data_IF_620239237300
#
_entry.id   IF_620239237300
#
_cell.length_a   1.000
_cell.length_b   1.000
_cell.length_c   1.000
_cell.angle_alpha   90.00
_cell.angle_beta   90.00
_cell.angle_gamma   90.00
#
_symmetry.space_group_name_H-M   'P 1'
#
loop_
_entity.id
_entity.type
_entity.pdbx_description
1 polymer ?
#
# COMPACT_ATOMS: atom_id res chain seq x y z
N UNK A 1 72.42 -15.76 -15.79
CA UNK A 1 71.00 -14.67 -15.23
C UNK A 1 69.77 -14.96 -15.85
N UNK A 2 68.92 -15.10 -14.63
CA UNK A 2 67.46 -16.06 -15.39
C UNK A 2 66.56 -14.76 -15.60
N UNK A 3 65.79 -15.25 -16.61
CA UNK A 3 64.57 -14.15 -17.08
C UNK A 3 63.22 -15.13 -16.76
N UNK A 4 62.51 -14.61 -15.35
CA UNK A 4 61.71 -14.21 -14.66
C UNK A 4 60.29 -14.28 -15.95
N UNK A 5 59.60 -14.95 -16.22
CA UNK A 5 58.28 -15.37 -16.96
C UNK A 5 57.40 -15.37 -15.71
N UNK A 6 56.24 -13.90 -15.61
CA UNK A 6 55.22 -13.61 -14.87
C UNK A 6 54.03 -14.20 -15.67
N UNK A 7 53.02 -15.00 -15.47
CA UNK A 7 51.70 -15.45 -15.87
C UNK A 7 50.69 -14.60 -14.88
N UNK A 8 50.07 -13.81 -15.74
CA UNK A 8 48.63 -13.14 -14.83
C UNK A 8 47.46 -13.80 -15.73
N UNK A 9 47.13 -14.50 -14.93
CA UNK A 9 45.92 -15.16 -14.81
C UNK A 9 44.74 -14.01 -14.70
N UNK A 10 44.09 -13.79 -15.68
CA UNK A 10 43.24 -12.75 -15.48
C UNK A 10 42.00 -13.76 -15.39
N UNK A 11 41.20 -13.90 -14.39
CA UNK A 11 40.18 -13.93 -14.00
C UNK A 11 38.63 -13.37 -14.13
N UNK A 12 38.18 -14.05 -15.41
CA UNK A 12 36.95 -13.05 -16.07
C UNK A 12 35.81 -14.09 -15.47
N UNK A 13 35.56 -13.24 -14.13
CA UNK A 13 34.07 -13.41 -13.83
C UNK A 13 33.02 -13.60 -14.70
N UNK A 14 32.58 -14.53 -15.35
CA UNK A 14 31.54 -14.58 -15.91
C UNK A 14 30.22 -14.38 -14.92
N UNK A 15 29.34 -13.14 -14.89
CA UNK A 15 28.45 -12.37 -14.74
C UNK A 15 27.45 -13.50 -14.95
N UNK A 16 27.08 -14.34 -14.58
CA UNK A 16 26.02 -15.23 -15.44
C UNK A 16 24.88 -14.34 -14.62
N UNK A 17 23.91 -13.92 -16.18
CA UNK A 17 23.09 -13.12 -16.18
C UNK A 17 21.58 -13.30 -15.12
N UNK A 18 21.55 -12.38 -14.26
CA UNK A 18 20.60 -12.86 -13.71
C UNK A 18 18.84 -12.91 -14.75
N UNK A 19 18.34 -13.56 -14.20
CA UNK A 19 16.98 -14.10 -15.44
C UNK A 19 16.96 -12.60 -16.15
N UNK A 20 16.64 -12.02 -17.45
CA UNK A 20 16.19 -10.98 -17.95
C UNK A 20 14.55 -10.71 -17.34
N UNK A 21 14.52 -10.11 -16.39
CA UNK A 21 13.40 -9.77 -16.03
C UNK A 21 12.49 -9.48 -16.95
N UNK A 22 11.26 -10.39 -17.09
CA UNK A 22 10.17 -9.83 -18.77
C UNK A 22 9.76 -8.49 -18.41
N UNK A 23 10.05 -7.95 -19.22
CA UNK A 23 9.33 -6.84 -19.96
C UNK A 23 7.94 -6.29 -19.41
N UNK A 24 7.75 -5.43 -18.67
CA UNK A 24 6.34 -5.18 -18.24
C UNK A 24 5.60 -3.71 -19.59
N UNK A 25 4.58 -4.51 -19.95
CA UNK A 25 4.48 -4.19 -21.22
C UNK A 25 3.04 -2.60 -20.50
N UNK A 26 3.29 -1.36 -21.03
CA UNK A 26 2.67 -0.29 -20.74
C UNK A 26 1.49 -0.07 -21.61
N UNK A 27 0.07 -0.04 -20.96
CA UNK A 27 -0.48 0.55 -21.94
C UNK A 27 -0.67 1.54 -22.58
N UNK A 28 -1.36 2.37 -24.14
CA UNK A 28 -0.98 3.37 -24.37
C UNK A 28 -2.04 4.24 -24.33
N UNK A 29 -3.15 4.22 -23.46
CA UNK A 29 -4.19 4.96 -22.84
C UNK A 29 -4.01 4.72 -21.69
N UNK A 30 -4.62 6.07 -20.99
CA UNK A 30 -5.24 6.14 -19.67
C UNK A 30 -6.43 5.87 -19.57
N UNK A 31 -7.10 5.24 -18.78
CA UNK A 31 -8.22 5.03 -18.59
C UNK A 31 -8.61 6.03 -17.75
N UNK A 32 -10.03 6.53 -17.71
CA UNK A 32 -10.70 7.39 -16.38
C UNK A 32 -12.10 6.86 -15.88
N UNK A 33 -11.64 7.12 -14.20
CA UNK A 33 -12.49 6.00 -12.93
C UNK A 33 -14.00 7.21 -13.48
N UNK A 34 -15.23 6.50 -13.05
CA UNK A 34 -16.37 7.58 -13.41
C UNK A 34 -16.41 8.64 -11.76
N UNK A 35 -16.67 9.64 -12.25
CA UNK A 35 -16.06 10.89 -11.81
C UNK A 35 -15.15 11.71 -11.95
N UNK A 36 -14.50 11.31 -12.51
CA UNK A 36 -13.19 11.97 -13.36
C UNK A 36 -13.14 12.97 -14.40
N UNK A 37 -13.37 13.66 -14.36
CA UNK A 37 -13.93 14.25 -16.27
C UNK A 37 -12.52 14.89 -16.41
N UNK A 38 -12.18 14.76 -17.57
CA UNK A 38 -11.05 15.25 -18.58
C UNK A 38 -11.14 16.59 -17.81
N UNK A 39 -10.69 17.43 -17.24
CA UNK A 39 -10.25 18.79 -17.30
C UNK A 39 -9.23 18.79 -18.59
N UNK A 40 -10.14 19.80 -20.04
CA UNK A 40 -9.47 19.57 -21.25
C UNK A 40 -8.93 18.34 -21.82
N UNK A 41 -10.04 18.05 -22.46
CA UNK A 41 -9.69 16.59 -22.97
C UNK A 41 -8.98 16.93 -24.74
N UNK A 42 -8.32 17.81 -24.85
CA UNK A 42 -7.41 18.30 -25.74
C UNK A 42 -5.90 18.11 -25.28
N UNK A 43 -5.52 18.24 -24.28
CA UNK A 43 -4.40 18.47 -23.76
C UNK A 43 -3.08 17.09 -24.36
N UNK A 44 -3.74 16.02 -24.09
CA UNK A 44 -2.81 14.97 -24.15
C UNK A 44 -2.01 14.58 -23.25
N UNK A 45 -2.38 14.92 -22.09
CA UNK A 45 -1.41 15.31 -21.22
C UNK A 45 -1.17 13.50 -20.48
N UNK A 46 -1.75 12.57 -20.80
CA UNK A 46 -1.74 11.10 -20.04
C UNK A 46 -0.69 10.60 -21.15
N UNK A 47 -0.49 11.27 -22.49
CA UNK A 47 0.15 10.50 -23.37
C UNK A 47 1.72 10.58 -22.95
N UNK A 48 2.05 12.15 -22.02
CA UNK A 48 3.37 12.61 -21.27
C UNK A 48 3.42 11.21 -20.54
N UNK A 49 3.04 10.87 -19.69
CA UNK A 49 2.81 10.11 -18.44
C UNK A 49 2.94 8.81 -18.80
N UNK A 50 2.63 8.02 -19.77
CA UNK A 50 2.97 7.04 -20.65
C UNK A 50 4.08 6.96 -21.26
N UNK A 51 4.81 7.77 -21.75
CA UNK A 51 6.07 8.21 -22.75
C UNK A 51 7.09 8.44 -21.37
N UNK A 52 6.56 8.92 -20.05
CA UNK A 52 7.56 9.03 -19.39
C UNK A 52 8.25 7.80 -18.04
N UNK A 53 6.47 6.81 -18.11
CA UNK A 53 6.54 5.67 -17.47
C UNK A 53 7.99 4.73 -18.43
N UNK A 54 7.26 4.40 -20.08
CA UNK A 54 8.63 3.54 -20.86
C UNK A 54 9.81 4.42 -20.41
N UNK A 55 10.12 5.70 -20.85
CA UNK A 55 11.67 6.71 -20.72
C UNK A 55 12.28 6.22 -19.61
N UNK A 56 11.73 6.52 -18.12
CA UNK A 56 12.24 6.19 -17.63
C UNK A 56 12.79 5.23 -16.72
N UNK A 57 11.84 3.89 -17.07
CA UNK A 57 12.25 2.45 -16.46
C UNK A 57 13.24 1.92 -16.91
N UNK A 58 14.46 2.21 -17.25
CA UNK A 58 15.33 2.16 -18.04
C UNK A 58 15.57 0.45 -18.58
N UNK A 59 14.70 0.13 -18.97
CA UNK A 59 14.03 -0.93 -20.22
C UNK A 59 13.04 -1.66 -19.76
N UNK A 60 12.94 -1.37 -18.33
CA UNK A 60 11.70 -2.70 -17.73
C UNK A 60 10.78 -2.68 -18.25
N UNK A 61 10.00 -1.42 -18.72
CA UNK A 61 8.78 -1.13 -19.42
C UNK A 61 8.83 -0.90 -20.67
N UNK A 62 8.04 -1.91 -21.54
CA UNK A 62 7.80 -0.98 -23.16
C UNK A 62 6.61 -0.89 -23.27
N UNK A 63 6.15 0.29 -24.17
CA UNK A 63 5.25 0.49 -24.53
C UNK A 63 4.68 -0.61 -25.57
N UNK A 64 3.27 -1.08 -25.37
CA UNK A 64 2.65 -2.27 -25.80
C UNK A 64 2.90 -1.85 -27.76
N UNK A 65 2.91 -3.00 -28.12
CA UNK A 65 2.83 -3.13 -29.64
C UNK A 65 3.86 -3.00 -29.95
N UNK A 66 5.38 -2.59 -29.89
CA UNK A 66 6.82 -2.83 -29.98
C UNK A 66 7.44 -3.96 -30.18
N UNK A 67 6.99 -4.59 -29.61
CA UNK A 67 7.59 -6.19 -29.26
C UNK A 67 6.83 -7.19 -27.94
N UNK A 68 5.67 -8.15 -28.86
CA UNK A 68 5.24 -9.02 -27.78
C UNK A 68 6.12 -9.85 -26.21
N UNK A 69 5.89 -8.84 -25.04
CA UNK A 69 6.21 -9.33 -23.94
C UNK A 69 5.68 -11.00 -23.59
N UNK A 70 6.77 -11.82 -23.44
CA UNK A 70 6.94 -13.44 -23.22
C UNK A 70 6.41 -13.34 -21.99
N UNK A 71 5.92 -12.60 -20.85
CA UNK A 71 5.80 -12.72 -19.63
C UNK A 71 4.09 -12.19 -19.46
N UNK A 72 3.36 -11.80 -20.61
CA UNK A 72 2.05 -10.96 -20.43
C UNK A 72 1.99 -10.26 -19.50
N UNK A 73 3.18 -9.54 -18.67
CA UNK A 73 2.98 -8.63 -17.72
C UNK A 73 2.38 -7.46 -18.16
N UNK A 74 1.50 -6.44 -18.05
CA UNK A 74 0.90 -5.52 -18.30
C UNK A 74 0.47 -4.19 -17.36
N UNK A 75 1.32 -3.68 -17.52
CA UNK A 75 0.92 -1.57 -16.41
C UNK A 75 -0.09 -1.27 -17.24
N UNK A 76 -1.28 -1.11 -16.65
CA UNK A 76 -2.41 0.13 -16.82
C UNK A 76 -2.48 1.27 -15.98
N UNK A 77 -2.48 2.38 -16.20
CA UNK A 77 -3.01 3.79 -15.62
C UNK A 77 -4.28 4.28 -15.74
N UNK A 78 -5.05 4.97 -14.53
CA UNK A 78 -6.03 5.08 -14.50
C UNK A 78 -6.14 6.18 -13.52
N UNK A 79 -6.81 7.46 -14.53
CA UNK A 79 -7.32 8.61 -13.41
C UNK A 79 -8.39 8.08 -12.83
N UNK A 80 -7.86 7.87 -11.48
CA UNK A 80 -8.68 8.12 -10.24
C UNK A 80 -9.54 9.40 -9.87
N UNK A 81 -8.63 10.20 -9.59
CA UNK A 81 -9.42 11.64 -9.44
C UNK A 81 -8.16 12.75 -10.12
N UNK A 82 -9.10 13.72 -10.55
CA UNK A 82 -8.37 14.85 -10.77
C UNK A 82 -9.33 16.24 -10.31
N UNK A 83 -8.89 16.97 -9.33
CA UNK A 83 -9.36 18.42 -8.85
C UNK A 83 -8.90 19.42 -9.53
N UNK A 84 -9.75 20.46 -9.57
CA UNK A 84 -9.37 21.72 -10.15
C UNK A 84 -9.04 22.96 -8.79
N UNK A 85 -8.74 23.19 -8.45
CA UNK A 85 -9.28 24.46 -7.30
C UNK A 85 -8.31 25.58 -7.58
N UNK A 86 -9.45 26.96 -7.92
CA UNK A 86 -8.77 28.03 -8.37
C UNK A 86 -9.21 29.26 -7.39
N UNK A 87 -7.89 29.86 -7.47
CA UNK A 87 -7.70 30.90 -6.77
C UNK A 87 -7.49 32.24 -6.91
N UNK A 88 -7.89 33.60 -6.87
CA UNK A 88 -7.32 34.60 -7.74
C UNK A 88 -6.11 35.15 -8.17
N UNK A 89 -5.25 34.13 -7.14
CA UNK A 89 -3.96 34.27 -8.05
C UNK A 89 -2.81 33.29 -8.63
N UNK A 90 -3.59 31.54 -8.59
CA UNK A 90 -2.74 30.55 -8.62
C UNK A 90 -3.96 29.33 -9.28
N UNK A 91 -4.08 28.16 -9.88
CA UNK A 91 -4.48 27.49 -9.62
C UNK A 91 -3.89 25.91 -9.37
N UNK A 92 -4.97 25.25 -8.99
CA UNK A 92 -4.16 24.23 -8.07
C UNK A 92 -4.26 22.83 -8.90
N UNK A 93 -4.21 22.14 -9.09
CA UNK A 93 -4.43 20.63 -9.45
C UNK A 93 -4.05 19.39 -8.68
N UNK A 94 -4.86 18.54 -8.57
CA UNK A 94 -4.46 17.26 -7.61
C UNK A 94 -5.02 16.27 -8.59
N UNK A 95 -3.98 15.46 -8.45
CA UNK A 95 -4.28 14.44 -9.71
C UNK A 95 -4.04 12.87 -9.05
N UNK A 96 -4.75 12.40 -9.08
CA UNK A 96 -4.57 10.93 -8.47
C UNK A 96 -4.72 9.72 -9.64
N UNK A 97 -3.73 9.02 -9.77
CA UNK A 97 -3.60 7.81 -11.08
C UNK A 97 -3.39 6.13 -10.43
N UNK A 98 -3.71 6.09 -10.76
CA UNK A 98 -3.72 4.17 -10.51
C UNK A 98 -3.13 3.38 -11.22
N UNK A 99 -2.08 2.95 -10.85
CA UNK A 99 -1.44 2.12 -11.79
C UNK A 99 -1.62 0.12 -11.60
N UNK A 100 -2.06 -0.63 -12.74
CA UNK A 100 -2.15 -1.58 -11.96
C UNK A 100 -1.29 -2.70 -12.72
N UNK A 101 -0.50 -3.27 -12.28
CA UNK A 101 -0.03 -4.55 -12.84
C UNK A 101 -0.54 -5.70 -12.75
N UNK A 102 -1.08 -6.41 -14.37
CA UNK A 102 -1.30 -7.93 -14.49
C UNK A 102 -0.73 -8.33 -15.28
N UNK A 103 -1.19 -9.80 -15.31
CA UNK A 103 -0.61 -10.84 -15.81
C UNK A 103 -1.40 -11.82 -16.59
N UNK A 104 -1.62 -11.51 -17.93
CA UNK A 104 -3.21 -12.71 -18.22
C UNK A 104 -4.30 -12.34 -17.71
N UNK A 105 -4.80 -10.56 -17.57
CA UNK A 105 -5.62 -10.41 -17.03
C UNK A 105 -5.70 -10.45 -15.51
N UNK A 106 -4.59 -10.99 -14.81
CA UNK A 106 -5.36 -11.03 -13.29
C UNK A 106 -3.84 -9.90 -12.37
N UNK A 107 -4.65 -9.25 -11.89
CA UNK A 107 -4.44 -8.09 -11.12
C UNK A 107 -2.98 -8.76 -9.94
N UNK A 108 -1.88 -8.54 -10.36
CA UNK A 108 -0.58 -8.86 -9.32
C UNK A 108 -0.39 -7.81 -8.33
N UNK A 109 -0.34 -6.47 -9.00
CA UNK A 109 -0.08 -5.25 -8.19
C UNK A 109 -0.53 -3.84 -8.41
N UNK A 110 -1.36 -2.91 -7.54
CA UNK A 110 -1.87 -1.83 -7.66
C UNK A 110 -1.24 -0.49 -6.67
N UNK A 111 -0.97 0.14 -7.11
CA UNK A 111 -0.47 1.70 -6.78
C UNK A 111 -1.15 2.96 -7.09
N UNK A 112 -1.27 3.78 -6.54
CA UNK A 112 -1.92 4.98 -6.40
C UNK A 112 -0.99 5.88 -6.46
N UNK A 113 -0.61 7.23 -7.30
CA UNK A 113 0.09 7.81 -7.35
C UNK A 113 -0.25 9.29 -7.29
N UNK A 114 0.33 10.16 -6.64
CA UNK A 114 -0.55 11.50 -6.18
C UNK A 114 0.31 12.28 -6.66
N UNK A 115 0.04 13.57 -7.03
CA UNK A 115 0.95 15.00 -7.10
C UNK A 115 -0.14 15.80 -7.31
N UNK A 116 0.30 17.01 -6.84
CA UNK A 116 -0.25 18.13 -6.27
C UNK A 116 0.60 19.33 -6.57
N UNK A 117 -0.34 20.20 -7.66
CA UNK A 117 0.46 21.30 -8.15
C UNK A 117 -0.27 22.57 -8.37
N UNK A 118 0.58 23.83 -7.68
CA UNK A 118 0.12 25.42 -8.02
C UNK A 118 0.34 25.89 -8.74
N UNK A 119 -0.28 26.76 -10.25
CA UNK A 119 0.34 27.34 -11.00
C UNK A 119 -0.43 28.54 -10.92
N UNK A 120 0.67 29.63 -11.78
CA UNK A 120 0.05 31.11 -11.48
C UNK A 120 -1.12 31.13 -12.57
N UNK A 121 -1.59 31.93 -12.08
CA UNK A 121 -3.06 32.25 -13.31
C UNK A 121 -2.66 33.03 -14.32
N UNK A 122 -2.88 32.39 -15.39
CA UNK A 122 -2.55 32.33 -17.07
C UNK A 122 -1.21 31.48 -17.57
N UNK A 123 -0.91 30.52 -16.58
CA UNK A 123 -0.24 29.30 -17.39
C UNK A 123 -1.71 28.73 -17.84
N UNK A 124 -0.78 28.00 -19.20
CA UNK A 124 -1.59 27.39 -20.22
C UNK A 124 -1.65 25.91 -19.18
N UNK A 125 -3.25 25.76 -19.03
CA UNK A 125 -3.40 24.37 -18.32
C UNK A 125 -2.97 23.31 -18.77
N UNK A 126 -2.85 22.89 -19.83
CA UNK A 126 -2.54 22.04 -20.90
C UNK A 126 -0.61 21.50 -20.40
N UNK A 127 0.00 22.83 -20.09
CA UNK A 127 1.32 22.78 -19.32
C UNK A 127 1.55 22.51 -18.14
N UNK A 128 0.54 22.57 -17.19
CA UNK A 128 0.16 22.26 -15.79
C UNK A 128 0.25 20.78 -16.01
N UNK A 129 -0.69 20.05 -16.41
CA UNK A 129 -1.11 19.04 -16.22
C UNK A 129 0.04 18.09 -17.29
N UNK A 130 0.56 18.12 -18.47
CA UNK A 130 1.99 17.71 -18.46
C UNK A 130 2.90 17.34 -17.72
N UNK A 131 2.97 18.85 -16.79
CA UNK A 131 4.23 18.59 -15.78
C UNK A 131 3.84 17.37 -15.20
N UNK A 132 2.47 17.71 -14.32
CA UNK A 132 2.36 16.56 -13.68
C UNK A 132 2.04 15.05 -13.94
N UNK A 133 1.48 15.18 -14.96
CA UNK A 133 1.61 13.58 -15.85
C UNK A 133 2.87 13.05 -16.09
N UNK A 134 4.22 13.74 -16.25
CA UNK A 134 5.63 13.29 -16.27
C UNK A 134 6.04 13.04 -14.91
N UNK A 135 5.70 13.71 -14.34
CA UNK A 135 5.96 13.32 -12.44
C UNK A 135 5.56 12.48 -11.89
N UNK A 136 3.87 12.16 -12.22
CA UNK A 136 3.50 10.63 -11.79
C UNK A 136 4.00 9.53 -12.55
N UNK A 137 4.13 10.10 -13.88
CA UNK A 137 5.10 8.87 -14.61
C UNK A 137 6.64 8.86 -14.40
N UNK A 138 6.87 9.50 -13.75
CA UNK A 138 8.83 9.26 -13.33
C UNK A 138 7.93 8.19 -12.05
N UNK A 139 7.27 8.60 -11.00
CA UNK A 139 6.72 7.67 -9.69
C UNK A 139 6.65 6.62 -10.16
N UNK A 140 5.65 6.01 -11.26
CA UNK A 140 4.84 4.87 -11.77
C UNK A 140 6.09 4.16 -12.10
N UNK A 141 7.24 4.59 -13.24
CA UNK A 141 8.30 3.67 -14.06
C UNK A 141 9.08 3.45 -12.35
N UNK A 142 8.90 4.44 -11.44
CA UNK A 142 10.28 4.10 -10.08
C UNK A 142 9.46 3.04 -9.26
N UNK A 143 8.80 2.98 -9.19
CA UNK A 143 7.44 1.84 -8.96
C UNK A 143 7.56 0.85 -9.33
N UNK A 144 7.48 0.53 -10.80
CA UNK A 144 7.49 -0.69 -11.69
C UNK A 144 8.84 -1.63 -11.56
N UNK A 145 9.99 -0.31 -11.77
CA UNK A 145 11.22 -0.79 -11.99
C UNK A 145 11.93 -1.44 -10.49
N UNK A 146 11.34 -1.01 -9.09
CA UNK A 146 11.78 -1.43 -7.88
C UNK A 146 11.19 -2.83 -6.79
N UNK A 147 9.75 -2.70 -7.46
CA UNK A 147 9.08 -3.76 -7.60
C UNK A 147 8.85 -5.18 -7.81
N UNK A 148 9.76 -6.31 -7.19
CA UNK A 148 9.37 -7.35 -7.68
C UNK A 148 7.65 -7.86 -7.57
N UNK A 149 7.65 -8.12 -8.85
CA UNK A 149 5.93 -8.56 -9.39
C UNK A 149 6.12 -9.99 -9.07
N UNK A 150 5.17 -10.51 -7.99
CA UNK A 150 5.37 -12.41 -7.70
C UNK A 150 5.05 -12.90 -9.28
N UNK A 151 5.34 -14.22 -9.66
CA UNK A 151 4.75 -14.69 -10.71
C UNK A 151 3.56 -15.52 -10.27
N UNK A 152 2.52 -15.59 -10.98
CA UNK A 152 0.80 -15.30 -10.75
C UNK A 152 1.10 -17.41 -9.93
N UNK A 153 1.25 -17.84 -9.40
CA UNK A 153 1.11 -19.20 -9.04
C UNK A 153 -0.41 -19.03 -8.68
N UNK A 154 -0.89 -20.20 -7.76
CA UNK A 154 -2.21 -20.35 -7.13
C UNK A 154 -2.04 -19.04 -5.87
N UNK A 155 -2.35 -17.40 -6.36
CA UNK A 155 -2.60 -16.71 -5.01
C UNK A 155 -2.23 -15.71 -5.08
N UNK A 156 -1.82 -14.78 -6.41
CA UNK A 156 -1.81 -13.18 -7.10
C UNK A 156 -2.90 -13.24 -6.73
N UNK A 157 -3.53 -12.44 -5.96
CA UNK A 157 -4.38 -11.06 -6.45
C UNK A 157 -3.60 -9.92 -5.35
N UNK A 158 -3.42 -8.80 -6.47
CA UNK A 158 -3.08 -7.67 -5.90
C UNK A 158 -4.29 -7.11 -4.64
N UNK A 159 -3.36 -6.13 -3.73
CA UNK A 159 -4.66 -5.52 -3.51
C UNK A 159 -5.91 -4.56 -4.37
N UNK A 160 -6.79 -5.68 -4.51
CA UNK A 160 -7.86 -4.93 -5.15
C UNK A 160 -8.39 -3.88 -4.78
N UNK A 161 -8.35 -3.04 -5.40
CA UNK A 161 -9.16 -1.82 -4.84
C UNK A 161 -10.30 -1.49 -4.18
N UNK A 162 -11.25 -2.33 -4.43
CA UNK A 162 -12.64 -2.75 -4.53
C UNK A 162 -13.09 -4.11 -3.92
N UNK A 163 -12.35 -4.73 -3.21
CA UNK A 163 -12.30 -6.35 -2.57
C UNK A 163 -12.64 -6.00 -1.08
N UNK A 164 -13.07 -6.84 -0.77
CA UNK A 164 -13.43 -6.47 1.04
C UNK A 164 -12.54 -7.52 1.43
N UNK A 165 -11.57 -6.83 2.70
CA UNK A 165 -10.75 -7.25 3.34
C UNK A 165 -11.56 -7.78 4.78
N UNK A 166 -11.88 -9.52 4.90
CA UNK A 166 -12.20 -9.63 6.26
C UNK A 166 -11.70 -9.78 7.09
N UNK A 167 -12.02 -9.26 8.48
CA UNK A 167 -11.51 -9.20 9.57
C UNK A 167 -12.41 -10.43 10.79
N UNK A 168 -11.51 -11.18 11.62
CA UNK A 168 -12.38 -11.81 12.34
C UNK A 168 -13.08 -10.78 13.53
N UNK A 169 -14.49 -11.14 13.95
CA UNK A 169 -15.02 -10.47 14.66
C UNK A 169 -14.54 -10.29 16.18
N UNK A 170 -13.23 -10.38 16.51
CA UNK A 170 -12.67 -10.38 17.54
C UNK A 170 -10.64 -10.40 17.48
N UNK A 171 -9.94 -9.48 17.98
CA UNK A 171 -8.74 -9.95 17.73
C UNK A 171 -8.36 -11.24 18.46
N UNK A 172 -7.77 -11.96 17.90
CA UNK A 172 -7.26 -13.29 18.34
C UNK A 172 -5.42 -12.95 19.29
N UNK A 173 -6.07 -13.76 20.33
CA UNK A 173 -5.42 -13.63 21.65
C UNK A 173 -3.99 -14.86 21.73
N UNK A 174 -3.02 -14.71 21.27
CA UNK A 174 -2.03 -15.49 20.82
C UNK A 174 -1.49 -16.48 21.96
N UNK A 175 -0.98 -15.38 22.96
CA UNK A 175 -1.21 -15.98 24.59
C UNK A 175 -2.46 -15.72 25.66
N UNK A 176 -2.94 -16.68 26.88
CA UNK A 176 -3.67 -16.20 27.19
C UNK A 176 -3.42 -15.39 28.63
N UNK A 177 -2.10 -15.36 28.74
CA UNK A 177 -1.64 -14.07 29.59
C UNK A 177 -1.32 -12.64 29.03
N UNK A 178 -1.56 -12.77 27.70
CA UNK A 178 -1.59 -11.70 26.94
C UNK A 178 -2.33 -10.77 27.49
N UNK A 179 -3.48 -10.88 27.62
CA UNK A 179 -4.44 -9.98 28.47
C UNK A 179 -4.70 -10.42 29.96
N UNK A 180 -5.59 -9.81 30.70
CA UNK A 180 -5.25 -10.45 32.30
C UNK A 180 -7.08 -10.34 31.97
N UNK A 181 -7.67 -10.89 32.70
CA UNK A 181 -9.44 -11.40 32.95
C UNK A 181 -10.22 -9.99 32.69
N UNK A 182 -9.74 -8.47 33.38
CA UNK A 182 -10.41 -7.55 33.41
C UNK A 182 -10.91 -7.15 31.81
N UNK A 183 -9.46 -7.05 31.18
CA UNK A 183 -9.62 -6.67 30.41
C UNK A 183 -9.87 -7.59 28.98
N UNK A 184 -10.03 -8.23 29.32
CA UNK A 184 -10.74 -9.98 28.11
C UNK A 184 -12.44 -9.39 28.39
N UNK A 185 -12.77 -9.63 29.59
CA UNK A 185 -14.38 -9.95 30.14
C UNK A 185 -14.91 -8.41 30.55
N UNK A 186 -14.63 -7.18 31.18
CA UNK A 186 -15.02 -6.16 31.59
C UNK A 186 -14.82 -5.21 30.13
N UNK A 187 -13.61 -5.31 29.61
CA UNK A 187 -13.57 -4.05 28.70
C UNK A 187 -14.22 -4.66 27.35
N UNK A 188 -14.41 -5.69 27.45
CA UNK A 188 -14.89 -6.02 26.17
C UNK A 188 -13.96 -5.84 25.08
N UNK A 189 -12.47 -6.00 25.08
CA UNK A 189 -11.71 -5.08 24.23
C UNK A 189 -11.55 -5.75 23.22
N UNK A 190 -11.12 -6.91 22.68
CA UNK A 190 -11.13 -7.42 21.65
C UNK A 190 -11.78 -7.29 20.47
N UNK A 191 -13.13 -7.31 20.76
CA UNK A 191 -14.62 -7.09 19.66
C UNK A 191 -14.29 -5.36 19.75
N UNK A 192 -14.11 -4.62 20.63
CA UNK A 192 -14.22 -3.00 20.06
C UNK A 192 -13.35 -2.85 19.42
N UNK A 193 -11.63 -3.04 19.40
CA UNK A 193 -10.77 -2.74 18.78
C UNK A 193 -11.01 -3.22 17.43
N UNK A 194 -12.03 -4.26 16.73
CA UNK A 194 -11.96 -4.47 15.40
C UNK A 194 -13.26 -3.77 14.84
N UNK A 195 -14.43 -3.54 15.60
CA UNK A 195 -14.92 -2.15 15.70
C UNK A 195 -14.92 -0.88 15.51
N UNK A 196 -13.80 -0.76 15.71
CA UNK A 196 -13.21 0.97 16.03
C UNK A 196 -12.49 0.59 14.47
N UNK A 197 -11.46 -0.18 14.55
CA UNK A 197 -10.51 -0.55 13.05
C UNK A 197 -11.50 -0.23 12.10
N UNK A 198 -12.53 -0.92 11.57
CA UNK A 198 -13.39 -0.96 10.98
C UNK A 198 -14.20 0.25 10.47
N UNK A 199 -14.48 1.16 11.61
CA UNK A 199 -15.09 2.46 11.52
C UNK A 199 -14.31 3.62 10.66
N UNK A 200 -12.81 3.18 11.70
CA UNK A 200 -11.95 4.38 10.96
C UNK A 200 -11.19 3.79 9.57
N UNK A 201 -11.29 2.98 9.25
CA UNK A 201 -10.71 2.57 8.17
C UNK A 201 -12.02 3.11 7.01
N UNK A 202 -13.26 2.63 7.28
CA UNK A 202 -14.45 2.62 6.07
C UNK A 202 -14.42 4.05 6.08
N UNK A 203 -14.82 4.72 7.22
CA UNK A 203 -15.09 6.37 7.09
C UNK A 203 -13.87 7.38 6.83
N UNK A 204 -12.69 6.68 6.34
CA UNK A 204 -11.79 7.71 6.63
C UNK A 204 -11.70 8.27 5.01
N UNK A 205 -11.86 9.29 5.42
CA UNK A 205 -11.85 10.02 3.93
C UNK A 205 -10.57 10.72 2.58
N UNK A 206 -9.82 10.86 3.57
CA UNK A 206 -8.69 11.66 2.95
C UNK A 206 -7.32 10.37 3.38
N UNK A 207 -6.77 9.61 2.10
CA UNK A 207 -7.21 9.44 1.36
C UNK A 207 -8.62 8.47 1.55
N UNK A 208 -9.51 8.04 0.71
CA UNK A 208 -10.74 7.30 0.86
C UNK A 208 -10.06 5.72 0.38
N UNK A 209 -10.54 4.88 1.19
CA UNK A 209 -10.02 3.46 1.63
C UNK A 209 -10.24 2.50 0.26
N UNK A 210 -9.26 2.19 -0.06
CA UNK A 210 -8.91 1.71 -1.82
C UNK A 210 -9.43 0.03 -1.11
N UNK A 211 -10.45 -0.03 -0.18
CA UNK A 211 -10.87 -1.67 0.34
C UNK A 211 -12.24 -1.35 1.46
N UNK A 212 -13.20 -2.18 1.05
CA UNK A 212 -13.47 -2.11 2.47
C UNK A 212 -13.39 -3.06 3.20
N UNK A 213 -13.11 -2.76 4.64
CA UNK A 213 -13.20 -3.77 5.97
C UNK A 213 -14.21 -4.55 6.66
N UNK A 214 -14.16 -5.71 6.47
CA UNK A 214 -15.81 -5.67 7.28
C UNK A 214 -15.50 -7.43 8.11
N UNK A 215 -15.95 -7.04 9.09
CA UNK A 215 -16.31 -8.20 10.26
C UNK A 215 -16.72 -9.28 9.77
N UNK A 216 -16.49 -10.20 10.39
CA UNK A 216 -17.28 -11.95 10.23
C UNK A 216 -17.22 -12.51 11.13
N UNK A 217 -18.28 -13.58 11.98
CA UNK A 217 -17.88 -14.53 12.84
C UNK A 217 -16.99 -15.70 12.53
N UNK A 218 -16.31 -16.03 11.65
CA UNK A 218 -15.26 -16.81 10.79
C UNK A 218 -14.35 -17.08 11.75
N UNK A 219 -13.91 -18.46 11.63
CA UNK A 219 -12.51 -18.57 11.86
C UNK A 219 -11.55 -18.11 10.68
N UNK A 220 -11.30 -16.88 11.21
CA UNK A 220 -10.03 -15.69 10.19
C UNK A 220 -8.85 -16.85 10.03
N UNK A 221 -8.63 -17.53 10.74
CA UNK A 221 -7.13 -18.47 10.07
C UNK A 221 -7.20 -19.28 9.17
N UNK A 222 -8.21 -19.80 9.28
CA UNK A 222 -8.96 -20.80 7.60
C UNK A 222 -9.96 -20.17 6.79
N UNK A 223 -10.07 -18.68 6.63
CA UNK A 223 -10.65 -18.25 6.03
C UNK A 223 -9.98 -18.17 4.24
N UNK A 224 -10.62 -18.79 3.13
CA UNK A 224 -9.42 -18.60 1.67
C UNK A 224 -9.86 -17.44 1.52
N UNK A 225 -10.61 -16.39 1.67
CA UNK A 225 -10.49 -15.05 0.84
C UNK A 225 -9.49 -14.00 1.51
N UNK A 226 -9.24 -12.88 0.79
CA UNK A 226 -8.76 -11.73 1.25
C UNK A 226 -8.84 -11.71 3.01
N UNK A 227 -8.12 -11.40 4.16
CA UNK A 227 -8.46 -11.29 5.09
C UNK A 227 -7.18 -10.75 5.73
N UNK A 228 -7.41 -9.92 7.00
CA UNK A 228 -6.63 -9.21 7.89
C UNK A 228 -6.10 -10.18 9.36
N UNK A 229 -5.88 -11.13 9.65
CA UNK A 229 -5.37 -11.59 11.11
C UNK A 229 -4.80 -10.57 12.03
N UNK A 230 -5.71 -10.32 12.91
CA UNK A 230 -5.12 -9.87 14.02
C UNK A 230 -4.64 -10.46 15.44
N UNK A 231 -3.01 -10.35 15.93
CA UNK A 231 -3.36 -10.77 17.60
C UNK A 231 -2.72 -9.85 18.66
N UNK A 232 -3.23 -10.30 19.54
CA UNK A 232 -2.59 -9.07 20.45
C UNK A 232 -1.54 -10.40 21.50
N UNK A 233 -0.23 -9.42 21.17
CA UNK A 233 0.83 -10.20 21.83
C UNK A 233 0.39 -10.07 22.88
N UNK A 234 0.93 -8.45 23.87
CA UNK A 234 1.04 -8.47 25.46
C UNK A 234 -0.19 -7.23 25.14
N UNK A 235 -0.84 -7.15 26.85
CA UNK A 235 -1.00 -5.54 27.10
C UNK A 235 -0.94 -5.36 28.35
N UNK A 236 -0.70 -4.65 28.57
CA UNK A 236 0.04 -3.83 30.11
C UNK A 236 -0.59 -2.85 30.37
N UNK A 237 -2.25 -2.62 30.94
CA UNK A 237 -3.05 -1.49 31.01
C UNK A 237 -2.90 -1.41 32.56
N UNK A 238 -2.62 -1.76 33.71
CA UNK A 238 -3.09 -1.63 35.07
C UNK A 238 -3.57 0.04 35.31
N UNK A 239 -4.92 -0.81 35.83
CA UNK A 239 -5.78 0.16 36.44
C UNK A 239 -5.41 1.20 37.48
N UNK A 240 -5.38 2.05 38.11
CA UNK A 240 -5.11 3.05 39.69
C UNK A 240 -4.80 4.22 39.11
N UNK A 241 -4.84 4.92 40.22
CA UNK A 241 -4.87 6.70 39.89
C UNK A 241 -4.00 7.26 38.89
N UNK A 242 -3.91 8.85 38.79
CA UNK A 242 -3.07 9.57 37.69
C UNK A 242 -1.48 9.04 37.87
N UNK A 243 -0.77 8.53 38.56
CA UNK A 243 0.92 7.80 38.62
C UNK A 243 0.55 6.03 38.39
N UNK A 244 0.21 5.72 37.81
CA UNK A 244 0.24 4.02 37.63
C UNK A 244 1.03 4.25 36.52
N UNK A 245 1.99 2.97 36.80
CA UNK A 245 2.79 3.00 35.71
C UNK A 245 2.57 3.66 34.32
N UNK A 246 3.73 3.08 33.20
CA UNK A 246 3.85 3.17 31.33
C UNK A 246 3.08 2.10 31.20
N UNK A 247 1.42 2.59 30.65
CA UNK A 247 0.76 1.94 29.81
C UNK A 247 1.15 0.99 28.55
N UNK A 248 1.15 -0.04 27.90
CA UNK A 248 1.59 -0.24 26.75
C UNK A 248 0.97 -1.31 25.95
N UNK A 249 1.05 -1.81 24.83
CA UNK A 249 0.16 -2.61 23.73
C UNK A 249 0.77 -3.13 22.99
N UNK A 250 1.24 -4.55 22.30
CA UNK A 250 1.90 -5.04 21.41
C UNK A 250 0.96 -6.02 20.67
N UNK A 251 1.17 -5.69 19.35
CA UNK A 251 0.33 -6.16 18.73
C UNK A 251 0.53 -6.69 17.22
N UNK A 252 0.66 -7.74 16.76
CA UNK A 252 0.91 -8.31 15.53
C UNK A 252 -0.45 -8.25 14.71
N UNK A 253 0.03 -8.23 13.10
CA UNK A 253 -1.23 -8.64 12.17
C UNK A 253 -0.64 -9.06 10.90
N UNK A 254 -1.60 -9.50 10.09
CA UNK A 254 -0.90 -10.62 9.06
C UNK A 254 -1.93 -10.23 8.10
N UNK A 255 -1.91 -9.58 6.61
CA UNK A 255 -2.73 -9.44 5.80
C UNK A 255 -2.38 -10.68 4.85
N UNK A 256 -3.47 -11.25 4.62
CA UNK A 256 -3.17 -12.40 3.96
C UNK A 256 -4.36 -12.95 2.51
N UNK A 257 -4.21 -13.76 1.73
CA UNK A 257 -4.72 -14.22 0.69
C UNK A 257 -4.60 -15.38 0.42
N UNK A 258 -5.77 -16.20 0.67
CA UNK A 258 -5.45 -17.95 0.78
C UNK A 258 -4.67 -18.47 1.69
N UNK A 259 -3.85 -18.73 1.08
CA UNK A 259 -1.84 -19.10 2.24
C UNK A 259 -1.38 -18.32 1.81
N UNK A 260 -1.25 -17.30 0.82
CA UNK A 260 -0.11 -16.22 0.90
C UNK A 260 -0.07 -15.39 1.91
N UNK A 261 0.99 -14.99 2.10
CA UNK A 261 1.18 -14.07 2.85
C UNK A 261 1.58 -12.50 2.45
N UNK A 262 0.79 -11.50 2.48
CA UNK A 262 0.96 -10.00 1.31
C UNK A 262 1.77 -9.39 2.15
N UNK A 263 1.28 -8.89 3.31
CA UNK A 263 1.87 -8.21 4.12
C UNK A 263 1.82 -8.44 5.63
N UNK A 264 2.71 -7.93 6.28
CA UNK A 264 2.42 -7.71 8.03
C UNK A 264 3.18 -6.77 8.54
N UNK A 265 2.41 -6.56 9.98
CA UNK A 265 3.45 -5.41 10.88
C UNK A 265 3.45 -6.31 12.47
N UNK A 266 4.09 -5.64 13.28
CA UNK A 266 4.15 -5.37 14.74
C UNK A 266 4.34 -4.11 14.97
N UNK A 267 3.36 -4.08 15.92
CA UNK A 267 3.07 -2.63 16.21
C UNK A 267 3.53 -2.49 17.91
N UNK A 268 3.79 -1.02 18.85
CA UNK A 268 3.87 -1.00 19.80
C UNK A 268 3.23 0.09 20.19
N UNK A 269 2.00 0.36 20.94
CA UNK A 269 1.72 1.68 21.54
C UNK A 269 1.92 2.39 22.87
N UNK A 270 2.23 3.51 23.31
CA UNK A 270 2.17 3.22 24.71
C UNK A 270 0.90 5.16 25.02
N UNK A 271 0.48 4.80 26.54
CA UNK A 271 0.02 5.90 27.00
C UNK A 271 -0.03 6.46 28.14
N UNK A 272 0.26 7.39 28.37
CA UNK A 272 0.05 7.87 29.72
C UNK A 272 -1.70 7.95 30.40
N UNK A 273 -2.48 7.80 28.77
CA UNK A 273 -4.13 8.21 29.42
C UNK A 273 -4.71 7.50 30.67
N UNK A 274 -6.42 7.74 31.23
CA UNK A 274 -6.66 6.49 31.44
C UNK A 274 -6.55 6.54 32.80
N UNK A 275 -7.68 6.69 33.89
CA UNK A 275 -7.64 6.28 34.82
C UNK A 275 -8.27 4.93 35.46
N UNK A 276 -8.71 4.13 34.63
CA UNK A 276 -9.19 3.00 34.63
C UNK A 276 -8.72 2.26 33.55
N UNK A 277 -8.43 0.61 34.10
CA UNK A 277 -7.75 -0.17 32.74
C UNK A 277 -8.59 -0.11 31.50
N UNK A 278 -9.65 -0.28 31.63
CA UNK A 278 -10.73 0.20 30.18
C UNK A 278 -10.35 1.17 29.40
N UNK A 279 -10.29 2.48 30.40
CA UNK A 279 -9.82 3.97 29.51
C UNK A 279 -9.06 3.55 28.94
N UNK A 280 -7.73 3.12 29.71
CA UNK A 280 -6.07 2.75 29.31
C UNK A 280 -5.56 2.20 28.16
N UNK A 281 -6.89 0.68 28.16
CA UNK A 281 -6.57 -0.03 27.07
C UNK A 281 -7.05 0.60 25.93
N UNK A 282 -8.16 1.60 26.36
CA UNK A 282 -9.17 2.63 25.16
C UNK A 282 -8.12 3.63 24.18
N UNK A 283 -7.58 4.34 24.96
CA UNK A 283 -6.60 4.59 24.35
C UNK A 283 -5.57 4.15 24.01
N UNK A 284 -4.73 2.97 24.06
CA UNK A 284 -4.23 2.40 23.57
C UNK A 284 -4.79 1.78 22.28
N UNK A 285 -5.45 1.30 22.14
CA UNK A 285 -6.59 0.98 20.96
C UNK A 285 -6.48 2.25 20.10
N UNK A 286 -6.81 3.42 20.11
CA UNK A 286 -7.21 4.65 19.37
C UNK A 286 -5.82 4.93 18.80
N UNK A 287 -4.61 4.91 19.32
CA UNK A 287 -3.17 4.59 19.03
C UNK A 287 -3.06 3.73 18.13
N UNK A 288 -3.28 2.99 18.39
CA UNK A 288 -3.28 1.09 17.73
C UNK A 288 -3.76 1.04 16.14
N UNK A 289 -5.62 1.89 16.31
CA UNK A 289 -5.96 1.93 15.24
C UNK A 289 -5.69 3.02 14.29
N UNK A 290 -4.69 3.99 14.87
CA UNK A 290 -4.64 4.65 13.61
C UNK A 290 -3.34 4.31 12.90
N UNK A 291 -2.21 4.03 13.55
CA UNK A 291 -1.20 3.07 13.12
C UNK A 291 -1.29 2.19 12.00
N UNK A 292 -2.57 1.25 12.41
CA UNK A 292 -2.85 0.12 11.75
C UNK A 292 -3.79 0.48 10.53
N UNK A 293 -4.71 2.01 10.53
CA UNK A 293 -5.34 2.09 9.15
C UNK A 293 -4.23 2.97 8.48
N UNK A 294 -3.07 3.47 8.89
CA UNK A 294 -2.64 4.27 8.12
C UNK A 294 -1.75 3.10 7.10
N UNK A 295 -1.13 1.79 7.94
CA UNK A 295 -0.51 0.84 7.65
C UNK A 295 -1.18 -0.09 6.24
N UNK A 296 -2.68 0.09 6.35
CA UNK A 296 -3.45 -0.83 5.41
C UNK A 296 -3.55 0.23 3.91
N UNK A 297 -3.70 1.15 4.53
CA UNK A 297 -3.84 2.39 2.93
C UNK A 297 -2.13 1.68 2.07
N UNK A 298 -0.74 1.17 2.81
CA UNK A 298 0.33 0.73 2.14
C UNK A 298 0.52 0.23 2.54
N UNK A 299 0.46 -1.63 2.78
CA UNK A 299 1.18 -2.59 3.21
C UNK A 299 2.20 -2.94 3.38
N UNK A 300 2.90 -3.04 3.49
CA UNK A 300 4.38 -3.79 3.55
C UNK A 300 4.66 -4.45 4.52
N UNK A 301 5.69 -5.59 3.92
CA UNK A 301 6.06 -6.76 5.15
C UNK A 301 7.19 -6.00 5.57
N UNK A 302 6.82 -6.83 6.84
CA UNK A 302 7.76 -6.79 8.46
C UNK A 302 7.62 -5.26 8.73
N UNK A 303 6.86 -4.45 8.80
CA UNK A 303 6.37 -3.40 9.31
C UNK A 303 6.65 -3.28 10.32
N UNK A 304 7.06 -2.40 11.49
CA UNK A 304 7.21 -2.03 12.66
C UNK A 304 6.38 -0.67 13.06
N UNK A 305 4.80 -0.43 13.71
CA UNK A 305 3.94 0.57 13.66
C UNK A 305 4.55 1.18 15.03
N UNK A 306 5.10 2.26 15.23
CA UNK A 306 5.33 3.14 16.59
C UNK A 306 4.86 4.70 16.64
#
# INVERSE_FOLDING_TARGET
MNSLRGLLAMAICALAGLPAWGAIEVAESVDYLQGAQPAEAGCTWEASMVSTVATRSKGAITPVGKTPSASGLRLSLQVVRLDLARTAKESEYSVVVRGNVTQDGKLLATRDFQDDKSFKNGQPACDALRTLGASLGESAADWAAQTRFMECGEGCAGIHPDETIVVGAEVVIDNTEAINDTVRNDCRWPTAMVSRLIKAFNESDDPPPRAKLESRPIDIEKYSGRRLVLRLNEVHALGGGGYTGPKWMTMSGELREGKALIANFESHSQSGRGLTTCRSVDSLSDSTTEMIVKWLRSPTLGAKLK
#
